data_IF_482237930925
#
_entry.id   IF_482237930925
#
_cell.length_a   1.000
_cell.length_b   1.000
_cell.length_c   1.000
_cell.angle_alpha   90.00
_cell.angle_beta   90.00
_cell.angle_gamma   90.00
#
_symmetry.space_group_name_H-M   'P 1'
#
loop_
_entity.id
_entity.type
_entity.pdbx_description
1 polymer ?
#
# COMPACT_ATOMS: atom_id res chain seq x y z
N UNK A 1 -8.98 21.35 -11.50
CA UNK A 1 -7.87 22.30 -12.39
C UNK A 1 -8.57 23.82 -12.88
N UNK A 2 -7.54 24.18 -13.48
CA UNK A 2 -7.81 25.44 -13.81
C UNK A 2 -7.34 25.73 -15.24
N UNK A 3 -7.42 26.25 -16.59
CA UNK A 3 -6.79 26.09 -17.61
C UNK A 3 -5.87 27.86 -17.62
N UNK A 4 -4.40 28.07 -17.69
CA UNK A 4 -3.73 29.28 -18.02
C UNK A 4 -3.71 29.37 -19.77
N UNK A 5 -4.29 30.10 -20.22
CA UNK A 5 -4.09 30.37 -21.58
C UNK A 5 -2.87 31.02 -21.86
N UNK A 6 -2.12 31.66 -20.91
CA UNK A 6 -0.70 32.46 -20.81
C UNK A 6 -0.15 31.43 -21.49
N UNK A 7 0.20 30.65 -20.76
CA UNK A 7 1.08 29.46 -20.63
C UNK A 7 0.29 27.94 -21.63
N UNK A 8 -0.85 28.28 -22.12
CA UNK A 8 -1.46 27.08 -22.91
C UNK A 8 -1.10 25.59 -22.16
N UNK A 9 -1.59 25.73 -20.74
CA UNK A 9 -1.64 24.79 -19.65
C UNK A 9 -2.60 24.57 -18.37
N UNK A 10 -2.72 23.53 -17.92
CA UNK A 10 -3.53 22.86 -17.26
C UNK A 10 -3.26 22.97 -15.50
N UNK A 11 -3.73 23.63 -14.55
CA UNK A 11 -2.97 23.25 -13.46
C UNK A 11 -3.93 23.23 -12.53
N UNK A 12 -3.42 22.51 -11.64
CA UNK A 12 -4.40 22.01 -10.52
C UNK A 12 -4.43 22.90 -9.61
N UNK A 13 -5.97 23.22 -9.25
CA UNK A 13 -6.29 24.69 -8.44
C UNK A 13 -6.38 24.43 -6.08
N UNK A 14 -6.33 23.36 -6.22
CA UNK A 14 -6.75 22.63 -5.31
C UNK A 14 -5.97 21.00 -5.05
N UNK A 15 -5.07 20.96 -4.00
CA UNK A 15 -4.82 19.51 -3.93
C UNK A 15 -4.70 19.33 -2.15
N UNK A 16 -5.79 17.85 -2.11
CA UNK A 16 -5.95 17.50 -0.72
C UNK A 16 -4.02 17.07 -0.12
N UNK A 17 -3.72 17.82 1.37
CA UNK A 17 -2.62 17.71 2.30
C UNK A 17 -2.47 15.89 2.21
N UNK A 18 -4.16 15.13 2.32
CA UNK A 18 -3.80 14.02 2.34
C UNK A 18 -3.75 12.85 0.87
N UNK A 19 -3.39 13.37 -0.17
CA UNK A 19 -3.43 13.02 -1.36
C UNK A 19 -1.99 12.11 -1.65
N UNK A 20 -1.23 11.74 -0.75
CA UNK A 20 -0.16 10.55 -1.12
C UNK A 20 -0.80 9.62 -0.02
N UNK A 21 -1.10 9.52 0.85
CA UNK A 21 -1.78 8.19 1.55
C UNK A 21 -2.64 7.68 0.74
N UNK A 22 -3.97 8.77 0.02
CA UNK A 22 -4.83 8.00 -0.62
C UNK A 22 -4.70 7.45 -1.60
N UNK A 23 -3.71 8.12 -2.52
CA UNK A 23 -2.87 7.56 -3.83
C UNK A 23 -2.12 6.34 -3.36
N UNK A 24 -1.72 5.77 -2.17
CA UNK A 24 -0.89 4.66 -1.84
C UNK A 24 -1.84 3.87 -2.27
N UNK A 25 -3.15 4.06 -1.03
CA UNK A 25 -4.30 3.10 -0.64
C UNK A 25 -4.82 2.16 -2.08
N UNK A 26 -5.15 3.68 -2.96
CA UNK A 26 -5.64 3.43 -4.62
C UNK A 26 -4.73 2.64 -5.34
N UNK A 27 -3.11 2.21 -5.11
CA UNK A 27 -2.45 1.31 -5.78
C UNK A 27 -2.75 0.05 -5.37
N UNK A 28 -2.74 -0.15 -3.93
CA UNK A 28 -2.53 -1.59 -3.22
C UNK A 28 -4.26 -2.16 -3.80
N UNK A 29 -5.05 -1.32 -3.95
CA UNK A 29 -6.76 -1.63 -3.72
C UNK A 29 -6.50 -2.61 -5.30
N UNK A 30 -6.35 -1.18 -5.88
CA UNK A 30 -5.71 -1.41 -7.88
C UNK A 30 -4.61 -3.20 -7.99
N UNK A 31 -4.00 -3.15 -7.36
CA UNK A 31 -3.14 -4.40 -6.90
C UNK A 31 -3.43 -5.91 -6.91
N UNK A 32 -4.42 -5.66 -5.61
CA UNK A 32 -5.45 -6.92 -5.43
C UNK A 32 -6.42 -7.35 -6.26
N UNK A 33 -6.94 -6.25 -6.89
CA UNK A 33 -8.32 -6.25 -8.29
C UNK A 33 -7.36 -6.88 -8.77
N UNK A 34 -6.42 -6.43 -9.71
CA UNK A 34 -5.87 -6.78 -10.98
C UNK A 34 -4.92 -8.72 -10.17
N UNK A 35 -4.76 -8.64 -9.43
CA UNK A 35 -4.10 -10.47 -8.58
C UNK A 35 -5.29 -11.41 -8.60
N UNK A 36 -6.86 -10.94 -8.22
CA UNK A 36 -7.95 -11.61 -9.09
C UNK A 36 -8.26 -12.01 -10.60
N UNK A 37 -7.65 -11.47 -11.58
CA UNK A 37 -7.88 -11.36 -12.66
C UNK A 37 -9.17 -10.34 -13.00
N UNK A 38 -9.30 -9.57 -12.20
CA UNK A 38 -10.47 -8.58 -12.71
C UNK A 38 -9.92 -7.11 -13.08
N UNK A 39 -10.36 -6.57 -14.07
CA UNK A 39 -9.94 -5.34 -14.54
C UNK A 39 -10.73 -3.89 -13.56
N UNK A 40 -9.49 -2.96 -13.56
CA UNK A 40 -9.62 -1.47 -12.81
C UNK A 40 -10.54 -0.55 -13.70
N UNK A 41 -11.61 -0.10 -13.32
CA UNK A 41 -12.40 1.00 -14.17
C UNK A 41 -12.41 1.86 -13.25
N UNK A 42 -12.41 3.06 -13.99
CA UNK A 42 -12.41 4.64 -13.26
C UNK A 42 -13.32 5.33 -13.87
N UNK A 43 -14.45 5.75 -12.86
CA UNK A 43 -15.88 6.93 -13.13
C UNK A 43 -15.47 8.07 -12.84
N UNK A 44 -15.11 8.85 -13.56
CA UNK A 44 -15.58 10.21 -13.17
C UNK A 44 -16.92 10.86 -12.94
N UNK A 45 -16.81 11.53 -12.07
CA UNK A 45 -18.07 12.35 -11.51
C UNK A 45 -18.00 13.60 -11.17
N UNK A 46 -18.68 14.04 -11.68
CA UNK A 46 -18.87 16.05 -11.50
C UNK A 46 -20.34 16.39 -11.40
N UNK A 47 -20.32 17.80 -10.67
CA UNK A 47 -21.32 18.94 -10.55
C UNK A 47 -22.05 18.93 -12.05
N UNK A 48 -23.17 18.93 -12.59
CA UNK A 48 -23.68 19.28 -13.70
C UNK A 48 -25.22 19.76 -13.14
N UNK A 49 -24.84 21.18 -13.76
CA UNK A 49 -26.70 21.89 -13.39
C UNK A 49 -27.01 21.60 -11.82
N UNK A 50 -26.27 21.56 -10.84
CA UNK A 50 -26.55 21.46 -9.33
C UNK A 50 -26.26 19.96 -8.81
N UNK A 51 -26.80 18.92 -9.84
CA UNK A 51 -26.67 17.56 -9.55
C UNK A 51 -25.15 17.10 -9.45
N UNK A 52 -24.78 15.60 -8.74
CA UNK A 52 -23.94 15.00 -9.44
C UNK A 52 -24.19 13.89 -10.75
N UNK A 53 -23.05 14.15 -11.72
CA UNK A 53 -23.51 13.34 -13.38
C UNK A 53 -22.11 12.20 -12.73
N UNK A 54 -22.67 11.56 -13.53
CA UNK A 54 -21.09 10.97 -14.14
C UNK A 54 -20.81 11.25 -15.61
N UNK A 55 -19.87 11.40 -15.78
CA UNK A 55 -19.26 11.90 -17.12
C UNK A 55 -19.09 10.83 -17.94
N UNK A 56 -18.82 10.29 -19.25
CA UNK A 56 -17.96 9.70 -19.72
C UNK A 56 -17.27 10.25 -20.27
N UNK A 57 -16.49 10.02 -19.78
CA UNK A 57 -15.00 10.48 -20.79
C UNK A 57 -14.58 8.97 -21.51
N UNK A 58 -14.12 9.49 -23.12
CA UNK A 58 -13.90 8.71 -23.61
C UNK A 58 -12.24 8.06 -23.49
N UNK A 59 -12.43 6.74 -23.10
CA UNK A 59 -11.06 6.17 -23.35
C UNK A 59 -9.90 6.52 -24.24
N UNK A 60 -9.77 7.80 -24.36
CA UNK A 60 -8.49 7.64 -24.58
C UNK A 60 -7.09 7.46 -24.16
N UNK A 61 -6.54 6.13 -24.47
CA UNK A 61 -5.97 5.62 -24.37
C UNK A 61 -4.31 6.26 -25.13
N UNK A 62 -4.45 7.42 -24.00
CA UNK A 62 -3.19 8.19 -24.43
C UNK A 62 -2.14 7.14 -23.52
N UNK A 63 -1.31 6.32 -24.61
CA UNK A 63 -0.33 5.91 -23.86
C UNK A 63 0.84 6.97 -23.06
N UNK A 64 0.04 7.31 -21.75
CA UNK A 64 1.29 8.24 -21.55
C UNK A 64 2.11 7.45 -20.81
N UNK A 65 3.55 7.70 -21.69
CA UNK A 65 4.71 7.08 -21.91
C UNK A 65 5.32 7.07 -20.29
N UNK A 66 5.41 6.06 -19.41
CA UNK A 66 5.52 5.82 -17.93
C UNK A 66 7.30 7.05 -18.35
N UNK A 67 6.89 7.67 -17.43
CA UNK A 67 8.58 8.56 -16.89
C UNK A 67 9.49 7.32 -17.18
N UNK A 68 10.40 7.11 -18.05
CA UNK A 68 11.53 5.92 -18.18
C UNK A 68 11.61 5.63 -16.45
N UNK A 69 11.38 4.90 -16.04
CA UNK A 69 11.99 4.57 -14.43
C UNK A 69 13.07 5.31 -14.36
N UNK A 70 13.82 6.42 -13.69
CA UNK A 70 14.57 6.84 -13.62
C UNK A 70 16.12 5.83 -12.93
N UNK A 71 16.90 5.32 -13.22
CA UNK A 71 17.96 4.27 -12.66
C UNK A 71 17.75 4.01 -11.12
N UNK A 72 16.88 2.98 -11.03
CA UNK A 72 16.67 2.67 -9.66
C UNK A 72 17.59 2.67 -8.82
N UNK A 73 17.71 3.65 -7.91
CA UNK A 73 18.45 3.89 -6.82
C UNK A 73 18.44 2.83 -5.85
N UNK A 74 19.34 1.98 -6.10
CA UNK A 74 19.36 0.28 -5.59
C UNK A 74 18.58 -0.27 -5.12
N UNK A 75 18.56 -1.22 -5.93
CA UNK A 75 18.82 -2.86 -5.18
C UNK A 75 19.56 -3.15 -3.89
N UNK A 76 20.04 -4.06 -3.30
CA UNK A 76 18.86 -5.23 -2.78
C UNK A 76 18.63 -4.37 -1.02
N UNK A 77 18.61 -3.18 -0.38
CA UNK A 77 18.53 -3.09 1.09
C UNK A 77 17.33 -3.07 0.70
N UNK A 78 16.68 -1.79 0.02
CA UNK A 78 14.89 -1.59 0.36
C UNK A 78 14.24 -3.07 0.63
N UNK A 79 14.67 -3.96 -0.39
CA UNK A 79 13.71 -5.12 -0.58
C UNK A 79 14.03 -6.18 0.71
N UNK A 80 15.56 -6.15 1.11
CA UNK A 80 15.74 -6.58 2.61
C UNK A 80 15.13 -6.21 3.73
N UNK A 81 14.99 -4.80 3.80
CA UNK A 81 14.06 -4.24 4.84
C UNK A 81 13.23 -4.75 4.76
N UNK A 82 12.20 -4.64 3.03
CA UNK A 82 10.73 -4.23 3.11
C UNK A 82 10.65 -6.28 3.86
N UNK A 83 11.04 -7.29 3.47
CA UNK A 83 11.59 -8.35 3.62
C UNK A 83 11.20 -9.02 5.34
N UNK A 84 12.26 -7.77 6.11
CA UNK A 84 12.22 -7.62 7.45
C UNK A 84 11.44 -6.96 8.01
N UNK A 85 10.50 -5.80 7.60
CA UNK A 85 9.16 -5.57 7.46
C UNK A 85 8.12 -6.16 7.56
N UNK A 86 7.84 -7.24 6.59
CA UNK A 86 7.21 -8.13 6.52
C UNK A 86 6.73 -9.35 6.98
N UNK A 87 8.64 -9.80 7.92
CA UNK A 87 8.63 -10.71 8.99
C UNK A 87 8.08 -10.62 10.24
N UNK A 88 8.84 -8.70 10.36
CA UNK A 88 8.29 -8.30 11.92
C UNK A 88 6.73 -8.06 11.91
N UNK A 89 5.44 -7.38 11.04
CA UNK A 89 4.26 -7.75 10.99
C UNK A 89 4.13 -9.11 10.97
N UNK A 90 4.53 -10.66 10.52
CA UNK A 90 3.54 -11.34 10.93
C UNK A 90 4.22 -12.34 12.25
N UNK A 91 4.97 -11.59 13.22
CA UNK A 91 5.67 -12.28 14.35
C UNK A 91 4.73 -11.03 15.44
N UNK A 92 4.51 -9.68 14.92
CA UNK A 92 3.47 -9.26 15.46
C UNK A 92 2.00 -9.32 15.78
N UNK A 93 1.88 -9.89 14.05
CA UNK A 93 0.32 -10.58 14.35
C UNK A 93 0.16 -11.98 14.93
N UNK A 94 1.28 -12.19 15.12
CA UNK A 94 1.02 -13.75 15.85
C UNK A 94 0.84 -13.57 17.79
N UNK A 95 1.79 -12.69 17.91
CA UNK A 95 1.64 -11.94 19.35
C UNK A 95 0.58 -11.33 20.07
N UNK A 96 -0.18 -10.41 18.75
CA UNK A 96 -1.56 -10.13 19.18
C UNK A 96 -2.45 -10.81 19.29
N UNK A 97 -2.47 -12.34 18.45
CA UNK A 97 -3.47 -13.20 18.59
C UNK A 97 -3.00 -14.34 19.50
N UNK A 98 -2.33 -14.24 20.57
CA UNK A 98 -1.33 -14.80 21.46
C UNK A 98 -2.21 -14.08 22.51
N UNK A 99 -2.71 -12.76 22.79
CA UNK A 99 -3.23 -11.84 23.44
C UNK A 99 -2.00 -10.99 24.28
N UNK A 100 -0.93 -11.05 23.66
CA UNK A 100 0.29 -10.29 23.73
C UNK A 100 0.29 -8.56 23.43
N UNK A 101 -0.74 -7.86 24.14
CA UNK A 101 -1.17 -6.23 23.56
C UNK A 101 0.35 -4.96 23.65
N UNK A 102 0.73 -5.73 25.51
CA UNK A 102 1.27 -4.52 25.82
C UNK A 102 2.62 -5.29 25.94
N UNK A 103 3.44 -5.10 25.01
CA UNK A 103 4.93 -5.72 24.42
C UNK A 103 5.97 -3.94 25.05
N UNK A 104 6.71 -4.95 25.62
CA UNK A 104 8.01 -3.92 26.37
C UNK A 104 9.11 -3.67 25.38
N UNK A 105 9.84 -2.28 25.93
CA UNK A 105 10.58 -2.20 24.44
C UNK A 105 12.06 -3.31 24.34
N UNK A 106 11.94 -3.89 25.47
CA UNK A 106 12.65 -5.24 25.34
C UNK A 106 12.50 -6.62 24.21
N UNK A 107 11.10 -6.31 24.24
CA UNK A 107 10.52 -7.32 23.56
C UNK A 107 10.07 -7.13 22.08
N UNK A 108 9.80 -5.72 21.59
CA UNK A 108 9.93 -5.40 20.46
C UNK A 108 11.54 -5.53 19.93
N UNK A 109 12.62 -5.35 20.66
CA UNK A 109 14.09 -5.81 20.34
C UNK A 109 14.08 -7.32 19.94
N UNK A 110 13.49 -7.52 20.38
CA UNK A 110 13.52 -9.13 20.78
C UNK A 110 12.66 -10.04 19.54
N UNK A 111 11.48 -9.10 19.15
CA UNK A 111 10.81 -9.36 17.73
C UNK A 111 11.44 -9.43 16.96
N UNK A 112 12.09 -7.88 16.68
CA UNK A 112 13.42 -7.37 15.34
C UNK A 112 14.62 -7.98 15.50
N UNK A 113 14.64 -8.71 16.26
CA UNK A 113 16.27 -9.59 15.87
C UNK A 113 15.44 -11.28 15.47
N UNK A 114 14.51 -11.28 15.83
CA UNK A 114 13.89 -12.94 15.07
C UNK A 114 13.82 -12.58 13.44
N UNK A 115 13.09 -11.34 13.14
CA UNK A 115 12.47 -10.92 11.66
C UNK A 115 14.58 -10.73 10.94
N UNK A 116 14.92 -10.23 12.06
CA UNK A 116 16.06 -10.07 10.76
C UNK A 116 16.96 -11.74 10.15
N UNK A 117 16.43 -12.51 11.81
CA UNK A 117 17.44 -13.70 11.34
C UNK A 117 16.69 -14.81 10.69
N UNK A 118 15.52 -15.07 10.97
CA UNK A 118 14.79 -16.05 10.74
C UNK A 118 14.26 -15.78 8.90
N UNK A 119 14.21 -17.02 7.81
CA UNK A 119 13.30 -17.21 6.80
C UNK A 119 11.87 -16.91 7.37
N UNK A 120 11.04 -16.50 5.94
CA UNK A 120 9.83 -16.41 5.85
C UNK A 120 8.93 -17.72 6.08
N UNK A 121 9.59 -18.88 5.97
CA UNK A 121 8.76 -20.20 6.30
C UNK A 121 9.01 -20.29 7.73
N UNK A 122 9.85 -20.28 8.26
CA UNK A 122 10.60 -20.33 9.94
C UNK A 122 9.27 -19.03 10.91
N UNK A 123 9.12 -17.91 10.01
CA UNK A 123 8.75 -16.82 10.75
C UNK A 123 6.64 -17.33 10.84
N UNK A 124 6.63 -17.68 9.74
CA UNK A 124 5.32 -18.38 9.59
C UNK A 124 4.75 -19.25 10.44
N UNK A 125 5.81 -20.34 10.65
CA UNK A 125 5.70 -21.22 11.60
C UNK A 125 5.42 -21.02 13.27
N UNK A 126 6.57 -20.11 13.60
CA UNK A 126 6.38 -19.38 14.63
C UNK A 126 4.94 -18.69 15.11
N UNK A 127 4.64 -17.49 14.16
CA UNK A 127 3.07 -17.21 14.08
C UNK A 127 2.31 -17.98 14.25
N UNK A 128 1.95 -19.02 13.69
CA UNK A 128 0.79 -20.13 13.55
C UNK A 128 0.90 -20.83 14.46
N UNK A 129 2.25 -21.26 15.20
CA UNK A 129 1.91 -21.96 17.19
C UNK A 129 1.70 -20.72 17.81
N UNK A 130 1.85 -19.15 17.89
CA UNK A 130 1.70 -18.09 18.72
C UNK A 130 0.19 -18.17 18.53
N UNK A 131 -0.43 -18.80 17.24
CA UNK A 131 -1.89 -18.20 16.99
C UNK A 131 -2.79 -18.77 17.58
N UNK A 132 -1.92 -20.20 17.59
CA UNK A 132 -2.85 -21.69 18.26
C UNK A 132 -2.89 -21.78 19.54
N UNK A 133 -1.55 -20.72 20.70
CA UNK A 133 -1.65 -20.83 22.03
C UNK A 133 -2.65 -19.85 22.06
N UNK A 134 -2.83 -19.20 21.65
CA UNK A 134 -3.63 -18.07 22.06
C UNK A 134 -5.33 -18.64 21.75
N UNK A 135 -5.85 -19.45 20.57
CA UNK A 135 -7.15 -19.65 20.55
C UNK A 135 -7.32 -20.86 21.16
N UNK A 136 -6.82 -21.53 21.97
CA UNK A 136 -6.96 -22.67 22.90
C UNK A 136 -7.72 -22.06 24.44
N UNK A 137 -8.51 -20.88 24.28
CA UNK A 137 -8.99 -20.74 25.31
C UNK A 137 -10.52 -19.99 24.88
#
# INVERSE_FOLDING_TARGET
>A
MFYRPAAGSWRTAAQSPHRSPVLYALSEMTRAVRARGDEVTVALWGPKDGTWHRFDTPLKQTAVSLPNPGPSPGEPAGLAERMTGRRHQVLMAGLTKAGLYDLSPEDDTAVQALAERLDEASVRRVAHWLASAGGAR
#
